data_IF_342015501642
#
_entry.id   IF_342015501642
#
_cell.length_a   1.000
_cell.length_b   1.000
_cell.length_c   1.000
_cell.angle_alpha   90.00
_cell.angle_beta   90.00
_cell.angle_gamma   90.00
#
_symmetry.space_group_name_H-M   'P 1'
#
loop_
_entity.id
_entity.type
_entity.pdbx_description
1 polymer ?
#
# COMPACT_ATOMS: atom_id res chain seq x y z
N UNK A 1 -9.41 -7.09 -6.52
CA UNK A 1 -9.29 -5.90 -6.90
C UNK A 1 -9.65 -4.66 -6.18
N UNK A 2 -11.22 -4.35 -6.95
CA UNK A 2 -12.15 -3.74 -7.00
C UNK A 2 -12.32 -3.41 -5.35
N UNK A 3 -12.39 -4.28 -4.18
CA UNK A 3 -12.98 -4.38 -2.91
C UNK A 3 -11.94 -3.52 -2.15
N UNK A 4 -10.52 -3.85 -2.43
CA UNK A 4 -8.96 -3.31 -1.79
C UNK A 4 -8.86 -2.14 -2.43
N UNK A 5 -9.82 -1.54 -3.28
CA UNK A 5 -9.56 -0.33 -4.00
C UNK A 5 -10.83 1.17 -3.30
N UNK A 6 -11.83 0.17 -2.93
CA UNK A 6 -12.89 0.77 -2.21
C UNK A 6 -12.31 1.04 -0.79
N UNK A 7 -11.99 -0.12 -0.42
CA UNK A 7 -11.41 0.21 1.56
C UNK A 7 -10.44 1.56 1.47
N UNK A 8 -9.60 1.61 0.33
CA UNK A 8 -8.47 2.81 -0.08
C UNK A 8 -9.78 3.73 -0.17
N UNK A 9 -10.46 3.96 -1.08
CA UNK A 9 -11.33 5.36 -1.12
C UNK A 9 -12.14 5.68 0.02
N UNK A 10 -12.92 4.70 0.46
CA UNK A 10 -14.12 4.77 1.20
C UNK A 10 -13.60 5.40 2.74
N UNK A 11 -12.63 4.94 3.57
CA UNK A 11 -12.07 4.96 4.74
C UNK A 11 -11.03 6.31 5.01
N UNK A 12 -10.80 7.27 6.14
CA UNK A 12 -10.23 8.11 6.32
C UNK A 12 -8.55 7.77 6.50
N UNK A 13 -7.61 8.70 5.86
CA UNK A 13 -6.50 8.36 6.11
C UNK A 13 -5.74 7.95 7.66
N UNK A 14 -6.50 8.39 8.30
CA UNK A 14 -5.96 8.20 10.04
C UNK A 14 -6.25 6.73 10.42
N UNK A 15 -7.31 6.02 9.77
CA UNK A 15 -7.23 4.59 9.52
C UNK A 15 -6.40 4.11 9.36
N UNK A 16 -6.21 4.44 7.76
CA UNK A 16 -4.98 3.58 6.82
C UNK A 16 -3.59 3.72 7.29
N UNK A 17 -3.63 5.08 8.02
CA UNK A 17 -2.07 4.92 8.82
C UNK A 17 -2.18 3.70 10.19
N UNK A 18 -3.64 3.71 10.78
CA UNK A 18 -3.17 2.85 11.89
C UNK A 18 -3.44 1.36 11.95
N UNK A 19 -3.60 0.71 10.35
CA UNK A 19 -4.09 -0.41 10.12
C UNK A 19 -3.00 -0.67 9.01
N UNK A 20 -2.10 -0.10 8.24
CA UNK A 20 -1.43 -0.24 7.22
C UNK A 20 -0.58 -1.52 7.26
N UNK A 21 0.11 -2.24 8.18
CA UNK A 21 0.46 -3.46 8.30
C UNK A 21 -0.81 -4.66 8.39
N UNK A 22 -1.70 -4.62 8.32
CA UNK A 22 -2.72 -5.32 8.32
C UNK A 22 -3.29 -5.56 7.13
N UNK A 23 -3.50 -3.91 6.52
CA UNK A 23 -4.04 -4.10 4.92
C UNK A 23 -3.15 -4.64 3.74
N UNK A 24 -1.76 -4.11 4.11
CA UNK A 24 -0.41 -4.78 3.28
C UNK A 24 -0.42 -6.22 3.89
N UNK A 25 -0.65 -6.81 4.71
CA UNK A 25 -0.66 -8.30 5.00
C UNK A 25 -1.51 -9.15 4.55
N UNK A 26 -2.58 -8.24 4.31
CA UNK A 26 -4.28 -8.71 4.05
C UNK A 26 -3.68 -8.44 2.36
N UNK A 27 -3.79 -7.84 1.49
CA UNK A 27 -3.23 -8.07 0.47
C UNK A 27 -1.99 -8.57 -0.05
N UNK A 28 -1.13 -9.43 0.85
CA UNK A 28 -0.08 -10.61 0.82
C UNK A 28 -1.18 -11.84 0.06
N UNK A 29 -2.04 -11.80 0.98
CA UNK A 29 -3.42 -13.06 1.32
C UNK A 29 -3.91 -13.06 -0.18
N UNK A 30 -3.97 -12.29 -0.71
CA UNK A 30 -5.07 -11.95 -1.92
C UNK A 30 -4.42 -13.17 -3.13
N UNK A 31 -6.00 -13.17 -3.96
CA UNK A 31 -5.48 -14.43 -4.89
C UNK A 31 -4.36 -14.18 -6.47
N UNK A 32 -3.28 -14.91 -7.05
CA UNK A 32 -2.99 -14.53 -7.59
C UNK A 32 -3.19 -13.50 -8.71
N UNK A 33 -4.48 -13.60 -9.10
CA UNK A 33 -5.24 -12.69 -10.37
C UNK A 33 -5.52 -11.22 -10.11
N UNK A 34 -5.39 -10.71 -8.67
CA UNK A 34 -5.52 -9.56 -8.30
C UNK A 34 -4.24 -8.87 -8.15
N UNK A 35 -4.71 -7.73 -9.17
CA UNK A 35 -3.42 -6.91 -9.72
C UNK A 35 -3.10 -5.84 -7.90
N UNK A 36 -2.21 -6.38 -7.28
CA UNK A 36 -1.89 -6.40 -5.64
C UNK A 36 -0.90 -4.55 -5.86
N UNK A 37 -0.35 -4.90 -7.62
CA UNK A 37 0.43 -3.08 -7.99
C UNK A 37 -0.48 -1.91 -7.71
N UNK A 38 -1.86 -2.06 -8.67
CA UNK A 38 -2.60 -0.70 -8.84
C UNK A 38 -3.17 -0.42 -7.17
N UNK A 39 -3.24 -1.77 -6.14
CA UNK A 39 -3.61 -1.31 -4.83
C UNK A 39 -2.61 -0.83 -3.82
N UNK A 40 -1.26 -1.36 -4.69
CA UNK A 40 -0.14 -0.53 -4.30
C UNK A 40 -0.29 0.93 -4.07
N UNK A 41 0.22 1.26 -5.39
CA UNK A 41 -0.01 3.02 -5.93
C UNK A 41 -1.16 3.52 -5.36
N UNK A 42 -2.34 3.33 -5.62
CA UNK A 42 -3.44 3.85 -4.82
C UNK A 42 -3.08 4.44 -3.49
N UNK A 43 -2.89 3.33 -2.72
CA UNK A 43 -2.60 3.69 -1.26
C UNK A 43 -1.31 4.52 -1.18
N UNK A 44 0.17 4.07 -1.94
CA UNK A 44 0.63 5.54 -1.87
C UNK A 44 0.52 6.63 -2.07
N UNK A 45 -0.03 6.50 -3.78
CA UNK A 45 -0.80 8.37 -4.18
C UNK A 45 -1.83 8.82 -2.92
N UNK A 46 -2.70 7.99 -2.61
CA UNK A 46 -3.39 8.40 -1.35
C UNK A 46 -2.60 9.17 -0.03
N UNK A 47 -1.69 8.69 0.65
CA UNK A 47 -0.85 9.07 1.62
C UNK A 47 0.06 9.95 1.37
N UNK A 48 0.62 10.06 0.40
CA UNK A 48 1.53 11.02 -0.51
C UNK A 48 0.81 12.48 -0.34
N UNK A 49 -0.51 12.19 -0.92
CA UNK A 49 -1.40 13.69 -0.84
C UNK A 49 -1.83 14.09 0.41
N UNK A 50 -1.94 12.60 1.60
CA UNK A 50 -2.09 13.67 2.87
C UNK A 50 -0.65 13.99 3.38
N UNK A 51 0.48 13.18 3.03
CA UNK A 51 1.34 14.02 3.76
C UNK A 51 1.59 15.39 3.09
N UNK A 52 1.51 15.69 2.11
CA UNK A 52 1.78 17.01 1.14
C UNK A 52 0.67 17.77 1.66
N UNK A 53 -0.62 17.40 2.64
CA UNK A 53 -1.26 18.60 2.84
C UNK A 53 -0.93 19.74 4.14
N UNK A 54 -0.71 20.51 3.75
CA UNK A 54 0.09 21.57 4.83
C UNK A 54 -0.72 22.01 6.07
N UNK A 55 -2.22 21.91 5.45
CA UNK A 55 -2.97 22.48 6.96
C UNK A 55 -3.70 21.12 7.31
N UNK A 56 -3.27 20.22 7.01
CA UNK A 56 -3.52 18.68 8.14
C UNK A 56 -2.67 18.23 9.03
N UNK A 57 -3.42 17.17 9.77
CA UNK A 57 -2.13 16.51 10.76
C UNK A 57 -0.90 16.04 10.28
N UNK A 58 -1.00 15.67 9.33
CA UNK A 58 0.68 15.42 8.11
C UNK A 58 0.56 13.38 8.68
N UNK A 59 2.00 13.12 8.19
CA UNK A 59 1.87 11.68 8.86
C UNK A 59 3.20 11.97 10.22
N UNK A 60 2.29 11.23 11.22
CA UNK A 60 3.02 11.14 12.54
C UNK A 60 4.94 10.44 11.97
N UNK A 61 5.68 11.17 12.33
CA UNK A 61 7.34 10.64 12.09
C UNK A 61 7.68 9.46 13.07
N UNK A 62 6.76 8.93 13.39
CA UNK A 62 7.06 7.30 14.14
C UNK A 62 6.78 6.46 13.12
N UNK A 63 5.41 6.64 11.64
CA UNK A 63 5.18 6.39 11.40
C UNK A 63 6.33 6.30 9.64
N UNK A 64 6.81 4.87 10.01
CA UNK A 64 8.58 4.97 8.90
C UNK A 64 7.51 4.28 7.58
N UNK A 65 7.00 5.01 7.00
CA UNK A 65 6.32 4.71 5.60
C UNK A 65 6.77 3.65 4.55
N UNK A 66 8.23 4.75 4.14
CA UNK A 66 8.93 3.85 3.30
C UNK A 66 9.43 2.61 3.65
N UNK A 67 9.74 2.11 4.95
CA UNK A 67 10.48 0.99 5.34
C UNK A 67 9.39 0.04 5.40
N UNK A 68 8.06 0.19 5.87
CA UNK A 68 6.63 -0.71 6.02
C UNK A 68 6.19 -0.68 4.74
N UNK A 69 6.51 -0.11 3.03
CA UNK A 69 5.91 -0.20 1.88
C UNK A 69 7.17 -0.93 1.25
N UNK A 70 8.56 -0.81 1.44
CA UNK A 70 9.98 -1.60 0.67
C UNK A 70 9.54 -2.58 1.46
N UNK A 71 9.14 -3.07 3.31
CA UNK A 71 9.40 -4.83 3.15
C UNK A 71 8.40 -5.52 2.79
N UNK A 72 6.91 -4.58 2.66
CA UNK A 72 5.74 -5.45 2.39
C UNK A 72 5.68 -5.62 0.97
N UNK A 73 6.32 -4.57 0.01
CA UNK A 73 6.76 -4.83 -1.57
C UNK A 73 6.81 -5.97 -1.55
N UNK A 74 9.03 -6.25 -0.71
CA UNK A 74 9.63 -7.24 -1.06
C UNK A 74 9.07 -8.58 -0.58
N UNK A 75 8.21 -8.17 0.33
CA UNK A 75 7.06 -10.02 0.91
C UNK A 75 5.98 -10.27 -0.65
N UNK A 76 5.51 -9.19 -0.93
CA UNK A 76 4.83 -9.08 -2.30
C UNK A 76 5.43 -10.30 -3.43
N UNK A 77 6.86 -9.82 -3.58
CA UNK A 77 7.61 -10.56 -4.57
C UNK A 77 8.24 -12.17 -4.34
N UNK A 78 8.43 -11.60 -3.24
CA UNK A 78 8.74 -12.98 -2.57
C UNK A 78 7.49 -14.05 -2.85
N UNK A 79 6.51 -13.70 -2.05
CA UNK A 79 5.41 -15.00 -2.47
C UNK A 79 4.75 -15.07 -3.29
N UNK A 80 5.06 -14.07 -4.52
CA UNK A 80 4.25 -14.45 -5.72
C UNK A 80 5.22 -14.94 -7.00
N UNK A 81 5.72 -15.91 -7.10
CA UNK A 81 6.64 -16.82 -7.81
C UNK A 81 6.44 -16.51 -9.08
N UNK A 82 5.36 -16.03 -9.72
CA UNK A 82 4.77 -15.76 -10.89
C UNK A 82 4.66 -13.83 -11.63
N UNK A 83 5.32 -13.41 -10.70
CA UNK A 83 5.13 -11.87 -10.51
C UNK A 83 6.39 -11.72 -11.70
N UNK A 84 5.62 -10.56 -12.99
CA UNK A 84 6.82 -10.30 -13.88
C UNK A 84 7.66 -9.37 -13.80
N UNK A 85 8.51 -9.07 -14.10
CA UNK A 85 9.56 -8.58 -13.76
C UNK A 85 9.03 -6.91 -14.12
N UNK A 86 8.54 -6.54 -15.08
CA UNK A 86 8.05 -4.89 -15.40
C UNK A 86 7.11 -4.54 -13.86
N UNK A 87 6.49 -5.85 -13.25
CA UNK A 87 5.73 -5.49 -12.43
C UNK A 87 6.37 -4.83 -10.79
N UNK A 88 7.80 -5.59 -10.53
CA UNK A 88 8.60 -5.70 -9.40
C UNK A 88 9.46 -4.41 -9.32
N UNK A 89 9.90 -4.14 -10.95
CA UNK A 89 10.54 -2.58 -10.78
C UNK A 89 9.93 -1.69 -11.02
N UNK A 90 8.70 -1.89 -11.24
CA UNK A 90 7.63 -0.41 -11.03
C UNK A 90 7.00 -0.46 -9.46
N UNK A 91 7.38 -1.21 -8.44
CA UNK A 91 7.08 -1.28 -7.17
C UNK A 91 8.21 -0.64 -6.50
N UNK A 92 9.63 -0.38 -7.18
CA UNK A 92 10.69 0.03 -6.32
C UNK A 92 11.06 1.56 -6.94
#
# INVERSE_FOLDING_TARGET
>A
EYLMECVIQVFGDDFHLATLNEFLRACGDLVPEVNVKNILIALIERLALFAANPDGPGIPADIQLFDIFSEQAKNFVKNRTEMPLEDIVSLY
#
